data_IF_058754071962
#
_entry.id   IF_058754071962
#
_cell.length_a   1.000
_cell.length_b   1.000
_cell.length_c   1.000
_cell.angle_alpha   90.00
_cell.angle_beta   90.00
_cell.angle_gamma   90.00
#
_symmetry.space_group_name_H-M   'P 1'
#
loop_
_entity.id
_entity.type
_entity.pdbx_description
1 polymer ?
#
# COMPACT_ATOMS: atom_id res chain seq x y z
N UNK A 1 -28.94 13.33 11.63
CA UNK A 1 -28.79 11.81 11.90
C UNK A 1 -28.34 11.24 10.68
N UNK A 2 -29.28 11.03 9.51
CA UNK A 2 -29.01 10.71 8.46
C UNK A 2 -27.50 11.05 8.21
N UNK A 3 -27.55 12.54 7.87
CA UNK A 3 -26.42 13.45 7.20
C UNK A 3 -25.22 13.38 7.99
N UNK A 4 -24.95 12.17 9.04
CA UNK A 4 -23.55 12.25 9.94
C UNK A 4 -22.85 11.40 9.10
N UNK A 5 -23.85 10.20 8.98
CA UNK A 5 -23.71 8.70 8.34
C UNK A 5 -23.21 8.92 7.20
N UNK A 6 -24.00 9.60 6.25
CA UNK A 6 -23.43 10.47 4.88
C UNK A 6 -21.49 10.74 4.87
N UNK A 7 -21.94 11.79 5.78
CA UNK A 7 -20.19 12.46 5.92
C UNK A 7 -19.20 11.63 6.18
N UNK A 8 -19.39 10.89 7.01
CA UNK A 8 -18.91 9.70 7.64
C UNK A 8 -18.41 8.45 7.04
N UNK A 9 -19.24 8.45 5.63
CA UNK A 9 -18.53 7.91 4.46
C UNK A 9 -17.60 8.22 3.43
N UNK A 10 -18.31 9.54 3.35
CA UNK A 10 -17.08 10.22 2.44
C UNK A 10 -15.71 10.19 2.92
N UNK A 11 -15.57 10.25 4.86
CA UNK A 11 -14.35 10.07 5.13
C UNK A 11 -13.72 8.77 5.05
N UNK A 12 -14.15 7.88 4.66
CA UNK A 12 -13.40 6.43 5.01
C UNK A 12 -12.03 6.65 3.67
N UNK A 13 -11.11 6.36 4.49
CA UNK A 13 -9.79 5.71 4.00
C UNK A 13 -9.35 4.88 4.98
N UNK A 14 -9.20 3.76 3.99
CA UNK A 14 -7.95 2.50 4.48
C UNK A 14 -7.15 2.49 3.52
N UNK A 15 -5.72 2.19 3.74
CA UNK A 15 -5.14 1.41 2.85
C UNK A 15 -4.18 -0.04 3.20
N UNK A 16 -4.13 -0.91 2.46
CA UNK A 16 -3.34 -2.57 2.52
C UNK A 16 -2.59 -2.61 1.40
N UNK A 17 -1.82 -2.84 2.35
CA UNK A 17 -0.27 -3.69 1.59
C UNK A 17 0.12 -4.88 2.00
N UNK A 18 0.78 -5.83 1.18
CA UNK A 18 1.43 -6.98 1.42
C UNK A 18 2.74 -6.69 0.76
N UNK A 19 3.84 -6.72 1.42
CA UNK A 19 5.12 -7.44 0.80
C UNK A 19 5.76 -8.47 0.88
N UNK A 20 6.63 -8.92 -0.11
CA UNK A 20 7.43 -9.77 0.13
C UNK A 20 9.33 -9.26 -0.46
N UNK A 21 9.87 -9.38 0.67
CA UNK A 21 11.41 -9.32 0.89
C UNK A 21 12.21 -10.68 0.41
N UNK A 22 12.97 -10.63 -0.16
CA UNK A 22 14.26 -11.78 -0.21
C UNK A 22 15.16 -10.79 -0.09
N UNK A 23 16.28 -11.59 1.18
CA UNK A 23 17.31 -11.21 1.11
C UNK A 23 18.45 -12.43 0.53
N UNK A 24 19.12 -11.73 -0.37
CA UNK A 24 20.28 -13.01 -0.96
C UNK A 24 21.52 -12.99 -0.20
N UNK A 25 21.95 -11.67 0.20
CA UNK A 25 22.69 -11.92 1.35
C UNK A 25 23.34 -10.50 1.80
N UNK A 26 23.73 -9.79 2.49
CA UNK A 26 24.10 -8.88 3.75
C UNK A 26 23.65 -7.71 2.60
N UNK A 27 24.56 -7.71 1.30
CA UNK A 27 24.54 -6.77 0.55
C UNK A 27 23.51 -6.51 -0.60
N UNK A 28 23.08 -7.19 -0.70
CA UNK A 28 22.15 -7.65 -1.74
C UNK A 28 20.38 -8.12 -1.17
N UNK A 29 19.54 -7.10 -2.06
CA UNK A 29 18.03 -7.67 -1.64
C UNK A 29 16.79 -7.68 -2.68
N UNK A 30 16.03 -7.95 -2.89
CA UNK A 30 14.71 -7.83 -4.00
C UNK A 30 13.73 -7.45 -3.06
N UNK A 31 12.63 -6.21 -3.37
CA UNK A 31 11.59 -6.37 -2.71
C UNK A 31 10.65 -6.11 -4.11
N UNK A 32 9.45 -6.83 -3.42
CA UNK A 32 7.89 -6.61 -4.40
C UNK A 32 7.02 -6.03 -3.22
N UNK A 33 6.44 -5.34 -3.09
CA UNK A 33 5.42 -4.61 -2.39
C UNK A 33 4.32 -4.03 -3.44
N UNK A 34 3.12 -4.80 -2.78
CA UNK A 34 1.42 -4.22 -3.60
C UNK A 34 0.90 -3.59 -2.46
N UNK A 35 0.61 -2.48 -2.56
CA UNK A 35 -0.67 -1.71 -1.85
C UNK A 35 -1.69 -1.21 -2.77
N UNK A 36 -3.00 -1.19 -1.80
CA UNK A 36 -4.24 -1.06 -2.21
C UNK A 36 -4.87 0.52 -0.96
N UNK A 37 -4.89 1.59 -2.30
CA UNK A 37 -5.67 2.46 -1.03
C UNK A 37 -7.03 2.83 -1.55
N UNK A 38 -8.02 2.56 -0.90
CA UNK A 38 -9.76 2.83 -0.88
C UNK A 38 -10.24 4.22 -0.41
N UNK A 39 -10.61 4.85 -1.58
CA UNK A 39 -11.56 5.73 -0.90
C UNK A 39 -13.13 5.39 -1.45
N UNK A 40 -13.83 6.34 -0.82
CA UNK A 40 -15.48 6.10 -1.26
C UNK A 40 -15.76 6.63 -2.58
N UNK A 41 -14.76 7.06 -3.50
CA UNK A 41 -14.84 7.44 -4.69
C UNK A 41 -13.79 6.84 -5.72
N UNK A 42 -12.50 6.67 -4.96
CA UNK A 42 -11.50 6.46 -5.81
C UNK A 42 -10.83 5.14 -5.49
N UNK A 43 -10.14 4.41 -6.10
CA UNK A 43 -9.34 3.18 -5.78
C UNK A 43 -7.99 3.58 -6.68
N UNK A 44 -6.80 3.58 -5.20
CA UNK A 44 -5.50 3.35 -5.78
C UNK A 44 -4.61 2.35 -6.09
N UNK A 45 -3.82 1.96 -6.91
CA UNK A 45 -3.50 0.59 -6.62
C UNK A 45 -2.12 0.87 -7.13
N UNK A 46 -1.00 0.24 -6.17
CA UNK A 46 0.44 0.68 -6.33
C UNK A 46 0.98 -1.12 -6.70
N UNK A 47 2.33 -1.18 -7.31
CA UNK A 47 3.21 -2.17 -7.11
C UNK A 47 4.25 -1.47 -7.39
N UNK A 48 5.30 -1.88 -6.40
CA UNK A 48 6.77 -1.53 -6.48
C UNK A 48 7.62 -2.49 -6.37
N UNK A 49 8.38 -2.66 -7.37
CA UNK A 49 9.60 -3.80 -7.55
C UNK A 49 10.62 -3.15 -6.94
N UNK A 50 11.81 -3.57 -6.44
CA UNK A 50 13.06 -2.68 -5.98
C UNK A 50 14.29 -4.03 -5.78
N UNK A 51 15.35 -2.99 -6.18
CA UNK A 51 16.81 -3.89 -5.83
C UNK A 51 17.39 -3.15 -5.15
N UNK A 52 18.08 -3.80 -3.83
CA UNK A 52 19.18 -3.08 -3.06
C UNK A 52 20.88 -3.72 -3.09
N UNK A 53 21.65 -2.66 -3.15
CA UNK A 53 23.13 -3.29 -3.26
C UNK A 53 23.82 -2.37 -2.45
N UNK A 54 24.42 -2.99 -1.62
CA UNK A 54 25.50 -2.06 -0.52
C UNK A 54 26.55 -2.56 -0.84
N UNK A 55 27.84 -1.52 -0.88
CA UNK A 55 29.15 -1.39 -0.84
C UNK A 55 29.73 -1.17 0.32
#
# INVERSE_FOLDING_TARGET
>A
MLKLIEILSELLLFATGVGLTYEMDDQFSVRFLYDGEFQTDYQEHSLTAAIRYQF
#
